data_IF_257714235611
#
_entry.id   IF_257714235611
#
_cell.length_a   1.000
_cell.length_b   1.000
_cell.length_c   1.000
_cell.angle_alpha   90.00
_cell.angle_beta   90.00
_cell.angle_gamma   90.00
#
_symmetry.space_group_name_H-M   'P 1'
#
loop_
_entity.id
_entity.type
_entity.pdbx_description
1 polymer ?
#
# COMPACT_ATOMS: atom_id res chain seq x y z
N UNK A 1 50.06 3.99 -28.22
CA UNK A 1 49.96 2.77 -26.81
C UNK A 1 48.57 1.91 -27.37
N UNK A 2 48.67 0.90 -28.33
CA UNK A 2 47.72 -0.03 -27.70
C UNK A 2 46.61 -0.90 -27.03
N UNK A 3 45.52 0.15 -26.99
CA UNK A 3 44.97 -1.01 -25.67
C UNK A 3 44.76 -2.37 -25.65
N UNK A 4 44.62 -3.24 -24.90
CA UNK A 4 44.70 -4.90 -24.81
C UNK A 4 43.54 -5.47 -25.14
N UNK A 5 43.65 -6.30 -26.10
CA UNK A 5 42.63 -6.77 -27.07
C UNK A 5 41.73 -7.87 -25.88
N UNK A 6 41.99 -7.73 -24.75
CA UNK A 6 41.37 -8.29 -23.47
C UNK A 6 40.38 -7.84 -23.07
N UNK A 7 40.64 -6.29 -23.18
CA UNK A 7 39.94 -5.45 -22.27
C UNK A 7 38.48 -5.57 -23.57
N UNK A 8 38.10 -5.81 -24.47
CA UNK A 8 37.58 -6.01 -25.12
C UNK A 8 36.16 -7.10 -25.31
N UNK A 9 36.76 -8.16 -24.96
CA UNK A 9 36.08 -9.54 -24.51
C UNK A 9 35.39 -9.55 -23.93
N UNK A 10 36.06 -8.92 -22.38
CA UNK A 10 35.82 -8.78 -20.91
C UNK A 10 34.71 -7.79 -21.45
N UNK A 11 34.42 -6.89 -21.91
CA UNK A 11 33.77 -5.42 -21.91
C UNK A 11 32.30 -6.12 -22.17
N UNK A 12 32.33 -6.47 -23.15
CA UNK A 12 30.90 -7.64 -24.20
C UNK A 12 30.52 -8.44 -23.39
N UNK A 13 31.27 -9.56 -22.58
CA UNK A 13 30.65 -10.61 -21.87
C UNK A 13 30.21 -9.68 -20.94
N UNK A 14 30.67 -8.93 -19.81
CA UNK A 14 30.18 -8.21 -19.08
C UNK A 14 28.85 -7.35 -19.39
N UNK A 15 28.88 -7.37 -20.27
CA UNK A 15 27.78 -6.22 -21.01
C UNK A 15 26.33 -7.54 -21.05
N UNK A 16 27.18 -8.29 -21.57
CA UNK A 16 25.91 -9.48 -21.85
C UNK A 16 25.24 -9.70 -20.48
N UNK A 17 26.28 -10.15 -19.59
CA UNK A 17 25.71 -10.83 -18.34
C UNK A 17 25.03 -9.85 -17.71
N UNK A 18 25.47 -8.39 -17.64
CA UNK A 18 24.13 -7.43 -17.40
C UNK A 18 22.93 -7.66 -17.45
N UNK A 19 22.66 -7.61 -18.41
CA UNK A 19 21.44 -7.66 -19.57
C UNK A 19 20.67 -9.23 -19.59
N UNK A 20 21.29 -10.14 -19.49
CA UNK A 20 20.82 -11.66 -20.08
C UNK A 20 20.00 -12.49 -18.14
N UNK A 21 21.30 -11.70 -17.40
CA UNK A 21 21.01 -12.21 -16.07
C UNK A 21 19.72 -11.60 -15.50
N UNK A 22 19.09 -10.25 -15.34
CA UNK A 22 18.07 -9.82 -15.09
C UNK A 22 16.94 -10.15 -16.07
N UNK A 23 17.34 -10.36 -17.31
CA UNK A 23 15.84 -10.56 -18.39
C UNK A 23 15.62 -12.22 -17.91
N UNK A 24 16.93 -13.11 -17.54
CA UNK A 24 16.41 -14.27 -17.51
C UNK A 24 15.44 -14.49 -16.25
N UNK A 25 15.67 -13.87 -15.15
CA UNK A 25 15.73 -14.19 -13.87
C UNK A 25 13.86 -13.38 -14.07
N UNK A 26 13.73 -12.52 -14.44
CA UNK A 26 11.73 -11.45 -15.36
C UNK A 26 11.65 -12.86 -16.10
N UNK A 27 12.04 -13.38 -17.01
CA UNK A 27 11.69 -14.34 -17.94
C UNK A 27 10.91 -15.54 -17.14
N UNK A 28 11.62 -16.09 -16.23
CA UNK A 28 11.42 -17.23 -15.39
C UNK A 28 10.33 -17.25 -13.89
N UNK A 29 10.99 -16.27 -13.47
CA UNK A 29 10.44 -15.96 -12.09
C UNK A 29 9.22 -14.80 -12.33
N UNK A 30 8.68 -14.08 -13.48
CA UNK A 30 7.51 -13.28 -13.89
C UNK A 30 6.83 -13.35 -14.96
N UNK A 31 7.53 -13.50 -15.78
CA UNK A 31 6.92 -13.98 -17.29
C UNK A 31 6.27 -15.48 -16.80
N UNK A 32 6.82 -16.07 -17.01
CA UNK A 32 6.62 -17.46 -17.26
C UNK A 32 4.98 -17.91 -16.17
N UNK A 33 5.21 -17.16 -14.97
CA UNK A 33 4.05 -17.41 -13.87
C UNK A 33 2.73 -17.16 -14.63
N UNK A 34 3.12 -15.61 -15.07
CA UNK A 34 2.15 -14.58 -15.66
C UNK A 34 1.46 -15.49 -17.29
N UNK A 35 2.48 -16.04 -17.87
CA UNK A 35 1.90 -16.58 -19.06
C UNK A 35 0.91 -17.69 -18.58
N UNK A 36 1.92 -18.75 -17.67
CA UNK A 36 0.67 -19.71 -17.09
C UNK A 36 -0.92 -19.73 -16.74
N UNK A 37 -0.64 -18.62 -15.95
CA UNK A 37 -2.16 -17.82 -15.42
C UNK A 37 -2.90 -17.66 -16.08
N UNK A 38 -2.42 -16.72 -17.87
CA UNK A 38 -3.32 -16.81 -19.00
C UNK A 38 -4.02 -17.68 -19.68
N UNK A 39 -2.54 -18.98 -20.05
CA UNK A 39 -3.14 -19.98 -20.77
C UNK A 39 -3.95 -21.10 -20.06
N UNK A 40 -4.02 -20.86 -18.05
CA UNK A 40 -4.33 -21.56 -17.69
C UNK A 40 -6.24 -21.16 -17.53
N UNK A 41 -6.51 -19.61 -17.72
CA UNK A 41 -7.43 -19.29 -17.74
C UNK A 41 -8.37 -19.93 -19.36
N UNK A 42 -7.77 -20.11 -20.46
CA UNK A 42 -7.64 -20.21 -21.70
C UNK A 42 -8.02 -21.73 -21.94
N UNK A 43 -7.92 -22.76 -20.63
CA UNK A 43 -7.99 -23.98 -21.19
C UNK A 43 -9.46 -24.85 -21.45
N UNK A 44 -10.43 -23.72 -20.93
CA UNK A 44 -11.79 -24.03 -21.26
C UNK A 44 -12.34 -23.67 -22.22
N UNK A 45 -11.77 -22.61 -22.99
CA UNK A 45 -11.71 -21.99 -24.30
C UNK A 45 -12.43 -20.26 -23.51
N UNK A 46 -12.50 -19.36 -24.78
CA UNK A 46 -13.16 -18.15 -24.21
C UNK A 46 -14.60 -18.54 -23.61
N UNK A 47 -15.25 -19.53 -24.18
CA UNK A 47 -16.70 -19.57 -23.42
C UNK A 47 -16.18 -19.85 -21.82
N UNK A 48 -15.72 -20.81 -21.60
CA UNK A 48 -15.39 -21.40 -20.00
C UNK A 48 -14.93 -19.33 -18.98
N UNK A 49 -13.81 -18.62 -19.75
CA UNK A 49 -13.41 -17.32 -19.75
C UNK A 49 -14.61 -16.63 -19.27
N UNK A 50 -15.71 -16.31 -20.13
CA UNK A 50 -16.76 -15.21 -20.30
C UNK A 50 -17.59 -16.47 -19.10
N UNK A 51 -17.87 -17.16 -18.98
CA UNK A 51 -18.86 -17.74 -18.27
C UNK A 51 -18.64 -17.26 -16.60
N UNK A 52 -17.09 -17.26 -16.30
CA UNK A 52 -17.19 -16.82 -14.73
C UNK A 52 -17.69 -15.12 -14.75
N UNK A 53 -17.78 -14.58 -15.56
CA UNK A 53 -18.82 -13.12 -15.50
C UNK A 53 -20.60 -13.53 -15.65
N UNK A 54 -20.83 -14.14 -16.16
CA UNK A 54 -22.04 -14.80 -15.71
C UNK A 54 -22.28 -15.22 -13.99
N UNK A 55 -21.26 -15.75 -12.90
CA UNK A 55 -21.88 -15.71 -11.99
C UNK A 55 -22.37 -14.67 -10.92
N UNK A 56 -23.07 -14.43 -10.56
CA UNK A 56 -23.32 -13.56 -9.46
C UNK A 56 -21.93 -12.99 -8.52
N UNK A 57 -21.81 -14.21 -8.29
CA UNK A 57 -20.69 -14.27 -7.37
C UNK A 57 -19.41 -13.08 -7.11
N UNK A 58 -18.57 -13.74 -8.82
CA UNK A 58 -17.89 -12.48 -9.35
C UNK A 58 -18.43 -11.47 -9.48
N UNK A 59 -19.45 -10.96 -9.50
CA UNK A 59 -20.05 -9.44 -9.97
C UNK A 59 -19.98 -8.86 -8.97
N UNK A 60 -20.38 -9.65 -8.12
CA UNK A 60 -20.66 -9.14 -6.60
C UNK A 60 -19.24 -8.41 -5.65
N UNK A 61 -18.21 -9.59 -6.29
CA UNK A 61 -16.59 -9.94 -5.86
C UNK A 61 -16.63 -8.36 -6.51
N UNK A 62 -16.77 -8.27 -7.70
CA UNK A 62 -15.63 -6.90 -8.59
C UNK A 62 -16.25 -5.57 -8.28
N UNK A 63 -17.62 -5.78 -7.74
CA UNK A 63 -18.61 -4.58 -7.31
C UNK A 63 -18.26 -4.25 -6.18
N UNK A 64 -17.73 -5.45 -4.94
CA UNK A 64 -17.50 -4.75 -3.46
C UNK A 64 -16.24 -4.17 -3.37
N UNK A 65 -15.11 -4.73 -4.07
CA UNK A 65 -13.79 -4.79 -4.29
C UNK A 65 -13.90 -3.08 -5.01
N UNK A 66 -14.51 -2.93 -5.73
CA UNK A 66 -14.99 -1.21 -6.41
C UNK A 66 -14.95 -0.48 -5.23
N UNK A 67 -15.90 -0.85 -5.19
CA UNK A 67 -17.22 0.17 -3.93
C UNK A 67 -16.03 0.18 -2.71
N UNK A 68 -16.04 -0.41 -2.21
CA UNK A 68 -14.81 -0.64 -1.09
C UNK A 68 -13.86 0.02 -0.55
N UNK A 69 -12.92 -0.23 -1.96
CA UNK A 69 -11.47 0.59 -2.27
C UNK A 69 -12.17 1.99 -2.59
N UNK A 70 -13.01 2.66 -3.99
CA UNK A 70 -13.35 4.07 -3.16
C UNK A 70 -14.13 4.19 -2.23
N UNK A 71 -14.87 4.07 -1.19
CA UNK A 71 -15.14 4.56 0.07
C UNK A 71 -13.71 4.11 0.82
N UNK A 72 -13.35 3.87 1.12
CA UNK A 72 -12.10 3.49 1.69
C UNK A 72 -10.99 4.73 1.03
N UNK A 73 -10.84 4.66 0.33
CA UNK A 73 -9.90 6.30 -0.63
C UNK A 73 -10.69 7.39 -0.15
N UNK A 74 -11.97 7.30 -0.45
CA UNK A 74 -12.65 9.04 0.62
C UNK A 74 -12.40 9.42 1.71
N UNK A 75 -13.00 8.12 2.31
CA UNK A 75 -12.42 8.17 4.01
C UNK A 75 -10.94 8.54 4.61
N UNK A 76 -10.20 8.01 3.86
CA UNK A 76 -8.89 7.86 4.39
C UNK A 76 -8.43 9.20 3.60
N UNK A 77 -8.80 10.43 2.78
CA UNK A 77 -8.67 11.49 2.55
C UNK A 77 -9.23 12.38 3.25
N UNK A 78 -10.37 12.16 4.06
CA UNK A 78 -10.93 13.19 5.18
C UNK A 78 -10.46 13.16 6.40
N UNK A 79 -9.70 11.75 6.65
CA UNK A 79 -9.67 11.44 8.07
C UNK A 79 -7.72 12.09 7.99
N UNK A 80 -7.08 11.84 6.85
CA UNK A 80 -6.01 12.06 6.88
C UNK A 80 -5.29 13.28 6.51
N UNK A 81 -6.23 14.27 6.06
CA UNK A 81 -5.71 15.81 5.39
C UNK A 81 -5.79 16.76 6.92
N UNK A 82 -6.87 16.42 7.41
CA UNK A 82 -6.28 17.25 9.07
C UNK A 82 -4.72 16.96 9.29
N UNK A 83 -4.24 15.99 9.61
CA UNK A 83 -2.85 15.29 9.31
C UNK A 83 -2.10 15.98 8.84
N UNK A 84 -2.10 15.96 7.44
CA UNK A 84 -1.47 16.29 6.15
C UNK A 84 -0.85 18.26 6.60
N UNK A 85 -2.31 18.48 7.09
CA UNK A 85 -1.69 20.45 7.77
C UNK A 85 -0.82 20.11 8.81
N UNK A 86 -0.98 19.55 9.62
CA UNK A 86 0.11 19.14 10.85
C UNK A 86 1.20 18.95 10.49
N UNK A 87 1.22 17.65 8.88
CA UNK A 87 2.74 17.43 8.90
C UNK A 87 3.52 18.35 7.87
N UNK A 88 2.79 19.75 7.22
CA UNK A 88 3.16 20.56 6.63
C UNK A 88 3.55 21.28 7.09
N UNK A 89 3.42 21.67 8.45
CA UNK A 89 3.78 22.78 9.52
C UNK A 89 4.80 22.09 10.58
N UNK A 90 4.99 20.43 10.53
CA UNK A 90 5.46 20.42 11.52
C UNK A 90 7.13 20.32 11.45
N UNK A 91 8.01 20.68 12.18
CA UNK A 91 9.43 21.22 12.62
C UNK A 91 9.71 20.29 13.87
N UNK A 92 11.72 20.20 13.84
CA UNK A 92 12.14 19.67 14.89
C UNK A 92 11.50 18.31 15.37
N UNK A 93 12.03 17.75 16.85
CA UNK A 93 11.93 16.65 17.02
C UNK A 93 9.99 15.72 17.11
N UNK A 94 9.35 17.57 17.40
CA UNK A 94 7.50 16.90 16.95
C UNK A 94 7.69 16.44 15.96
N UNK A 95 8.12 17.00 14.87
CA UNK A 95 7.75 16.10 13.47
C UNK A 95 8.40 14.98 13.23
N UNK A 96 9.41 14.70 13.46
CA UNK A 96 10.16 13.07 13.76
C UNK A 96 9.14 11.96 14.28
N UNK A 97 8.43 12.35 15.08
CA UNK A 97 7.94 11.51 16.10
C UNK A 97 6.27 11.05 15.35
N UNK A 98 5.38 12.63 14.73
CA UNK A 98 4.66 12.41 14.15
C UNK A 98 4.74 11.95 13.03
N UNK A 99 5.90 11.75 11.85
CA UNK A 99 6.58 11.12 10.48
C UNK A 99 6.56 9.55 10.99
N UNK A 100 6.71 9.48 12.11
CA UNK A 100 7.18 7.44 12.67
C UNK A 100 5.32 6.83 12.76
N UNK A 101 5.09 7.67 13.90
CA UNK A 101 3.38 7.38 14.28
C UNK A 101 2.73 7.36 13.05
N UNK A 102 2.42 8.24 11.73
CA UNK A 102 2.21 8.16 10.85
C UNK A 102 2.59 6.93 9.79
N UNK A 103 3.98 6.78 9.77
CA UNK A 103 4.26 5.72 8.98
C UNK A 103 4.12 4.37 9.28
N UNK A 104 3.98 4.01 10.76
CA UNK A 104 4.10 2.71 11.34
C UNK A 104 3.13 1.87 11.17
N UNK A 105 2.03 2.39 10.66
CA UNK A 105 0.64 1.42 10.32
C UNK A 105 0.99 0.54 9.12
N UNK A 106 1.92 1.83 8.04
CA UNK A 106 1.70 1.45 6.81
C UNK A 106 2.27 0.36 6.31
N UNK A 107 3.82 0.68 7.39
CA UNK A 107 4.26 -0.77 7.23
C UNK A 107 4.18 -2.18 7.71
N UNK A 108 3.03 -2.09 8.66
CA UNK A 108 2.67 -3.53 9.28
C UNK A 108 2.32 -4.74 8.45
N UNK A 109 2.05 -5.82 9.02
CA UNK A 109 1.28 -6.57 7.83
C UNK A 109 -0.05 -7.17 8.12
N UNK A 110 -0.47 -7.26 6.85
CA UNK A 110 -1.89 -6.89 7.11
C UNK A 110 -2.72 -8.05 7.65
N UNK A 111 -2.10 -9.03 8.57
CA UNK A 111 -3.11 -10.07 9.10
C UNK A 111 -2.51 -9.74 10.78
N UNK A 112 -1.89 -9.36 10.86
CA UNK A 112 -1.91 -8.01 12.32
C UNK A 112 -2.49 -7.00 12.92
N UNK A 113 -2.60 -5.82 11.81
CA UNK A 113 -3.64 -4.93 11.51
C UNK A 113 -5.11 -5.65 12.07
N UNK A 114 -5.31 -6.84 11.04
CA UNK A 114 -6.65 -7.46 11.22
C UNK A 114 -7.16 -8.18 12.43
N UNK A 115 -6.08 -8.49 12.51
CA UNK A 115 -5.89 -8.59 14.36
C UNK A 115 -6.21 -7.70 15.26
N UNK A 116 -5.65 -6.92 15.33
CA UNK A 116 -5.50 -5.79 16.05
C UNK A 116 -7.03 -4.62 16.09
N UNK A 117 -7.82 -4.77 14.55
CA UNK A 117 -8.90 -4.25 14.54
C UNK A 117 -10.15 -5.24 15.25
N UNK A 118 -9.92 -6.50 15.22
CA UNK A 118 -10.57 -7.71 15.40
C UNK A 118 -11.26 -6.96 16.79
N UNK A 119 -10.34 -7.21 17.87
CA UNK A 119 -9.75 -7.06 19.03
C UNK A 119 -10.33 -5.80 19.58
N UNK A 120 -9.74 -4.33 18.87
CA UNK A 120 -10.53 -2.96 19.24
C UNK A 120 -11.98 -3.23 19.11
N UNK A 121 -12.88 -3.88 18.16
CA UNK A 121 -13.90 -3.84 17.87
C UNK A 121 -14.79 -4.52 19.55
N UNK A 122 -13.99 -5.91 19.81
CA UNK A 122 -14.16 -6.09 20.75
C UNK A 122 -13.97 -5.56 22.52
N UNK A 123 -13.48 -4.97 22.17
CA UNK A 123 -13.27 -3.53 23.14
C UNK A 123 -14.04 -2.67 23.02
N UNK A 124 -14.38 -2.21 22.09
CA UNK A 124 -15.40 -1.31 21.97
C UNK A 124 -16.52 -1.39 22.36
N UNK A 125 -16.79 -2.75 21.56
CA UNK A 125 -18.39 -3.60 22.48
C UNK A 125 -18.55 -3.81 23.71
N UNK A 126 -17.50 -4.58 24.05
CA UNK A 126 -17.30 -4.81 25.47
C UNK A 126 -17.50 -3.81 26.75
N UNK A 127 -16.70 -3.01 26.32
CA UNK A 127 -15.92 -1.37 27.23
C UNK A 127 -17.24 -0.59 27.39
N UNK A 128 -17.74 -0.37 26.17
CA UNK A 128 -18.52 0.87 25.72
C UNK A 128 -20.01 0.50 24.71
N UNK A 129 -20.21 -1.11 25.29
CA UNK A 129 -21.57 -1.21 24.39
C UNK A 129 -21.69 -0.50 22.68
N UNK A 130 -20.47 -0.13 22.31
CA UNK A 130 -20.62 -0.06 20.86
C UNK A 130 -20.58 -1.34 19.49
N UNK A 131 -21.01 -0.89 18.47
CA UNK A 131 -21.75 -1.99 17.64
C UNK A 131 -20.32 -2.85 17.04
N UNK A 132 -20.07 -4.34 17.48
CA UNK A 132 -18.58 -4.75 17.07
C UNK A 132 -18.79 -4.75 15.45
N UNK A 133 -17.98 -4.21 14.66
CA UNK A 133 -17.49 -3.96 13.24
C UNK A 133 -17.53 -5.31 12.95
N UNK A 134 -16.65 -6.18 13.30
CA UNK A 134 -16.18 -7.58 12.86
C UNK A 134 -16.95 -8.22 11.39
N UNK A 135 -16.57 -8.92 10.43
CA UNK A 135 -17.17 -9.06 9.49
C UNK A 135 -17.88 -8.64 8.80
N UNK A 136 -17.50 -7.38 8.46
CA UNK A 136 -18.20 -6.10 8.01
C UNK A 136 -17.47 -5.18 6.77
N UNK A 137 -17.84 -4.05 6.28
CA UNK A 137 -17.08 -3.66 5.43
C UNK A 137 -16.97 -2.46 5.77
N UNK A 138 -17.28 -1.87 7.39
CA UNK A 138 -17.33 -0.73 7.95
C UNK A 138 -15.73 -1.02 8.39
N UNK A 139 -15.42 -2.68 9.02
CA UNK A 139 -13.93 -2.66 9.60
C UNK A 139 -12.97 -2.94 8.46
N UNK A 140 -13.76 -3.19 7.22
CA UNK A 140 -12.69 -3.00 6.13
C UNK A 140 -12.08 -1.52 5.35
N UNK A 141 -13.34 -0.66 5.28
CA UNK A 141 -13.04 0.66 5.18
C UNK A 141 -12.07 1.52 6.25
N UNK A 142 -12.49 1.22 7.71
CA UNK A 142 -11.50 1.52 8.69
C UNK A 142 -10.24 1.26 8.74
N UNK A 143 -9.70 -0.29 8.89
CA UNK A 143 -8.83 -1.07 8.58
C UNK A 143 -7.75 -0.69 7.19
N UNK A 144 -8.65 0.02 6.13
CA UNK A 144 -7.74 0.29 4.77
C UNK A 144 -7.83 1.77 4.84
N UNK A 145 -8.43 2.76 6.07
CA UNK A 145 -8.27 4.12 6.27
C UNK A 145 -6.72 4.46 7.62
N UNK A 146 -6.68 3.49 8.29
CA UNK A 146 -5.30 3.11 8.92
C UNK A 146 -4.40 2.86 8.08
N UNK A 147 -4.43 1.78 7.43
CA UNK A 147 -2.96 1.87 6.43
C UNK A 147 -2.56 2.58 5.63
N UNK A 148 -3.73 2.98 4.78
CA UNK A 148 -3.50 3.95 3.81
C UNK A 148 -3.01 5.70 4.13
N UNK A 149 -3.05 5.77 5.68
CA UNK A 149 -3.64 7.04 6.58
C UNK A 149 -2.30 7.62 5.82
N UNK A 150 -0.80 6.78 6.02
CA UNK A 150 0.44 7.64 5.63
C UNK A 150 0.70 8.22 4.42
N UNK A 151 -0.19 6.96 3.24
CA UNK A 151 0.29 7.50 1.65
C UNK A 151 -0.40 9.13 1.42
N UNK A 152 -1.23 9.59 2.60
CA UNK A 152 -2.18 10.75 2.06
C UNK A 152 -1.37 11.87 2.69
N UNK A 153 -1.67 11.75 4.32
CA UNK A 153 -0.74 12.33 4.87
C UNK A 153 0.83 13.06 4.72
N UNK A 154 1.49 11.75 3.99
CA UNK A 154 3.06 12.41 3.75
C UNK A 154 2.89 13.06 2.53
N UNK A 155 2.26 12.48 1.47
CA UNK A 155 2.06 12.43 -0.42
C UNK A 155 1.43 14.19 0.27
N UNK A 156 0.23 14.65 0.60
CA UNK A 156 -0.20 16.03 0.61
C UNK A 156 0.47 16.97 1.37
N UNK A 157 0.42 16.14 2.65
CA UNK A 157 1.57 16.91 3.65
C UNK A 157 3.10 17.63 3.31
N UNK A 158 3.96 17.18 2.44
CA UNK A 158 5.28 17.38 1.58
C UNK A 158 4.84 18.24 0.66
N UNK A 159 3.57 18.36 -0.27
CA UNK A 159 3.29 18.89 -1.07
C UNK A 159 2.58 20.30 -0.53
N UNK A 160 1.59 20.21 0.89
CA UNK A 160 1.41 21.59 0.87
C UNK A 160 2.47 22.28 1.76
N UNK A 161 3.28 21.90 2.02
CA UNK A 161 4.84 22.17 2.85
C UNK A 161 5.60 23.30 2.14
N UNK A 162 5.57 22.58 0.35
CA UNK A 162 6.37 23.24 -0.59
C UNK A 162 5.64 24.64 -1.40
N UNK A 163 4.43 24.15 -1.16
CA UNK A 163 3.22 25.96 -1.66
C UNK A 163 3.67 27.14 -1.51
N UNK A 164 3.55 28.03 -2.03
CA UNK A 164 3.96 29.37 -1.81
C UNK A 164 2.52 30.06 -1.25
N UNK A 165 2.72 29.83 0.45
CA UNK A 165 1.89 30.74 1.36
C UNK A 165 1.37 31.72 1.09
N UNK A 166 2.14 32.70 0.64
CA UNK A 166 1.72 34.11 0.31
C UNK A 166 0.52 34.59 -0.33
N UNK A 167 -0.48 33.75 -0.84
CA UNK A 167 -1.47 33.97 -1.44
C UNK A 167 -2.16 33.45 -0.25
N UNK A 168 -2.18 32.65 0.86
CA UNK A 168 -3.27 32.42 1.97
C UNK A 168 -2.91 33.51 2.59
N UNK A 169 -1.86 34.41 3.05
CA UNK A 169 -1.94 35.84 3.66
C UNK A 169 -2.58 37.12 3.07
N UNK A 170 -2.75 37.02 1.76
CA UNK A 170 -2.82 38.29 0.89
C UNK A 170 -4.65 37.17 0.96
N UNK A 171 -5.07 36.32 1.08
CA UNK A 171 -6.55 36.42 1.19
C UNK A 171 -7.00 36.96 2.57
N UNK A 172 -6.07 36.33 3.81
CA UNK A 172 -6.69 36.61 5.15
C UNK A 172 -6.68 38.46 5.33
N UNK A 173 -6.03 39.14 4.66
CA UNK A 173 -5.32 40.66 4.62
C UNK A 173 -6.98 40.93 3.88
N UNK A 174 -7.78 40.80 2.69
CA UNK A 174 -8.34 40.96 1.92
C UNK A 174 -10.20 40.40 3.07
N UNK A 175 -9.75 40.05 4.16
CA UNK A 175 -11.26 39.80 4.97
C UNK A 175 -11.16 37.95 4.92
N UNK A 176 -10.88 37.49 4.14
CA UNK A 176 -11.39 35.83 4.37
C UNK A 176 -11.15 34.73 5.55
N UNK A 177 -11.59 34.33 6.36
CA UNK A 177 -11.76 33.22 7.54
C UNK A 177 -11.10 32.74 6.95
N UNK A 178 -10.49 32.04 7.62
CA UNK A 178 -9.44 30.66 7.50
C UNK A 178 -10.19 29.80 6.91
N UNK A 179 -11.72 29.02 6.73
CA UNK A 179 -12.13 28.37 6.47
C UNK A 179 -12.12 28.64 4.76
N UNK A 180 -12.79 30.36 4.87
CA UNK A 180 -12.81 30.50 2.89
C UNK A 180 -11.33 30.64 2.74
N UNK A 181 -10.09 30.91 3.37
CA UNK A 181 -8.61 30.97 2.90
C UNK A 181 -8.53 29.02 2.36
N UNK A 182 -8.67 28.48 3.44
CA UNK A 182 -8.54 26.43 3.13
C UNK A 182 -9.70 26.32 1.81
N UNK A 183 -10.68 26.90 1.87
CA UNK A 183 -11.82 26.21 0.67
C UNK A 183 -11.21 26.78 -0.84
N UNK A 184 -11.03 28.03 -0.62
CA UNK A 184 -10.86 29.00 -2.30
C UNK A 184 -9.18 29.12 -2.70
N UNK A 185 -8.66 28.80 -1.93
CA UNK A 185 -7.33 29.09 -2.35
C UNK A 185 -6.79 27.65 -2.07
N UNK A 186 -6.34 27.10 -0.50
CA UNK A 186 -5.69 26.20 -0.18
C UNK A 186 -6.05 24.92 -0.83
N UNK A 187 -7.30 24.39 -0.96
CA UNK A 187 -7.82 23.21 -1.21
C UNK A 187 -7.81 22.97 -2.82
N UNK A 188 -8.51 23.87 -3.77
CA UNK A 188 -7.96 24.15 -5.02
C UNK A 188 -6.57 23.72 -5.67
N UNK A 189 -5.43 23.94 -5.24
CA UNK A 189 -4.46 24.27 -5.37
C UNK A 189 -3.44 22.44 -4.65
N UNK A 190 -3.81 22.16 -3.24
CA UNK A 190 -4.22 20.68 -3.15
C UNK A 190 -4.35 19.71 -3.82
N UNK A 191 -5.71 20.43 -4.56
CA UNK A 191 -6.13 18.98 -5.75
C UNK A 191 -5.27 17.90 -6.02
N UNK A 192 -4.60 18.63 -7.20
CA UNK A 192 -3.78 17.77 -7.84
C UNK A 192 -2.79 16.52 -6.98
N UNK A 193 -2.18 16.95 -5.66
CA UNK A 193 -1.35 16.18 -4.78
C UNK A 193 -2.72 15.24 -4.29
N UNK A 194 -3.47 15.42 -3.59
CA UNK A 194 -5.32 14.89 -3.44
C UNK A 194 -5.34 13.81 -4.11
N UNK A 195 -5.41 13.99 -5.40
CA UNK A 195 -5.90 13.27 -6.46
C UNK A 195 -4.73 12.06 -6.94
N UNK A 196 -3.49 12.10 -6.59
CA UNK A 196 -2.39 11.20 -6.58
C UNK A 196 -2.06 10.56 -5.78
N UNK A 197 -2.65 11.20 -4.35
CA UNK A 197 -2.15 10.04 -3.18
C UNK A 197 -3.57 9.27 -3.21
N UNK A 198 -5.02 9.68 -3.37
CA UNK A 198 -6.02 9.06 -3.54
C UNK A 198 -5.71 7.79 -4.61
N UNK A 199 -5.44 8.34 -5.44
CA UNK A 199 -5.42 7.27 -6.95
C UNK A 199 -4.11 5.77 -6.68
N UNK A 200 -3.25 6.46 -5.36
CA UNK A 200 -2.36 5.45 -5.05
C UNK A 200 -3.28 4.16 -3.99
N UNK A 201 -3.87 5.19 -2.43
CA UNK A 201 -4.63 4.80 -1.72
C UNK A 201 -5.60 3.72 -2.77
N UNK A 202 -6.37 4.36 -3.44
CA UNK A 202 -7.40 3.43 -4.14
C UNK A 202 -7.00 1.62 -4.59
N UNK A 203 -5.61 2.00 -5.30
CA UNK A 203 -4.87 0.79 -5.66
C UNK A 203 -4.40 -0.32 -4.85
N UNK A 204 -4.09 0.46 -3.78
CA UNK A 204 -4.08 -0.48 -2.63
C UNK A 204 -4.57 -0.93 -2.10
N UNK A 205 -6.03 -0.21 -1.79
CA UNK A 205 -7.35 -0.76 -1.16
C UNK A 205 -8.26 -1.46 -1.86
N UNK A 206 -7.97 -1.34 -3.48
CA UNK A 206 -7.97 -2.07 -4.85
C UNK A 206 -7.72 -4.02 -4.49
N UNK A 207 -6.44 -3.86 -4.27
CA UNK A 207 -5.42 -4.94 -4.49
C UNK A 207 -5.32 -5.66 -2.90
N UNK A 208 -6.25 -5.21 -1.66
CA UNK A 208 -5.98 -5.51 -0.75
C UNK A 208 -6.91 -7.09 -0.37
N UNK A 209 -5.72 -7.93 -0.37
CA UNK A 209 -6.07 -9.35 0.03
C UNK A 209 -6.25 -9.51 1.53
N UNK A 210 -5.17 -9.30 2.28
CA UNK A 210 -5.20 -9.88 3.79
C UNK A 210 -6.22 -9.04 5.27
N UNK A 211 -6.55 -8.05 4.76
CA UNK A 211 -7.56 -7.07 5.76
C UNK A 211 -9.07 -7.69 5.70
N UNK A 212 -9.32 -8.01 4.28
CA UNK A 212 -10.49 -8.60 3.86
C UNK A 212 -10.58 -9.84 3.85
N UNK A 213 -9.78 -10.88 3.71
CA UNK A 213 -9.85 -11.67 4.40
C UNK A 213 -9.75 -12.05 6.30
N UNK A 214 -8.84 -11.14 6.64
CA UNK A 214 -9.01 -11.45 8.05
C UNK A 214 -10.70 -10.65 8.50
N UNK A 215 -10.75 -9.48 8.13
CA UNK A 215 -12.28 -8.48 8.41
C UNK A 215 -13.66 -8.68 7.84
N UNK A 216 -13.41 -8.93 6.67
CA UNK A 216 -14.58 -9.61 5.67
C UNK A 216 -15.35 -10.66 6.04
N UNK A 217 -15.26 -11.60 6.90
CA UNK A 217 -15.64 -13.10 7.14
C UNK A 217 -16.28 -13.60 5.68
N UNK A 218 -17.08 -14.15 5.77
CA UNK A 218 -17.81 -14.73 4.49
C UNK A 218 -18.75 -13.99 3.40
N UNK A 219 -19.26 -12.79 4.12
CA UNK A 219 -19.89 -12.42 2.78
C UNK A 219 -19.29 -11.09 2.49
N UNK A 220 -18.31 -10.37 2.70
CA UNK A 220 -17.54 -9.54 2.19
C UNK A 220 -16.28 -10.16 1.64
N UNK A 221 -16.43 -10.20 0.32
CA UNK A 221 -15.57 -10.79 -0.55
C UNK A 221 -15.04 -9.88 -2.00
N UNK A 222 -13.69 -9.92 -1.89
CA UNK A 222 -12.73 -9.46 -2.94
C UNK A 222 -12.43 -10.44 -4.46
N UNK A 223 -11.86 -9.46 -5.38
CA UNK A 223 -11.47 -10.03 -5.89
C UNK A 223 -10.32 -11.10 -5.81
N UNK A 224 -9.80 -10.57 -5.29
CA UNK A 224 -8.52 -11.81 -4.37
C UNK A 224 -8.60 -12.54 -3.60
N UNK A 225 -9.99 -12.42 -2.79
CA UNK A 225 -10.14 -13.37 -2.00
C UNK A 225 -11.10 -14.04 -2.42
N UNK A 226 -11.88 -14.17 -3.30
CA UNK A 226 -12.07 -15.16 -4.44
C UNK A 226 -11.30 -15.91 -5.47
N UNK A 227 -10.07 -15.13 -5.45
CA UNK A 227 -9.05 -16.21 -6.56
C UNK A 227 -8.29 -17.01 -5.74
N UNK A 228 -8.21 -16.65 -4.38
CA UNK A 228 -7.50 -17.63 -2.75
C UNK A 228 -8.70 -18.77 -2.77
N UNK A 229 -10.47 -18.29 -2.87
CA UNK A 229 -10.82 -19.64 -2.61
C UNK A 229 -11.51 -20.58 -3.17
N UNK A 230 -11.00 -19.66 -4.41
CA UNK A 230 -11.01 -20.85 -5.63
C UNK A 230 -9.65 -21.46 -6.20
N UNK A 231 -8.48 -21.25 -5.73
CA UNK A 231 -7.15 -21.78 -5.96
C UNK A 231 -6.92 -22.37 -4.86
N UNK A 232 -7.21 -22.18 -3.71
CA UNK A 232 -6.77 -23.06 -2.33
C UNK A 232 -7.61 -23.68 -1.77
N UNK A 233 -8.68 -23.12 -1.86
CA UNK A 233 -9.77 -23.70 -1.02
C UNK A 233 -10.65 -24.85 -1.96
N UNK A 234 -11.03 -24.29 -3.01
CA UNK A 234 -11.40 -25.43 -3.64
C UNK A 234 -10.43 -26.57 -4.65
N UNK A 235 -9.50 -25.85 -4.81
CA UNK A 235 -8.31 -26.35 -5.87
C UNK A 235 -8.68 -25.94 -7.44
N UNK A 236 -9.50 -24.96 -7.60
CA UNK A 236 -10.05 -24.68 -8.89
C UNK A 236 -8.97 -23.75 -9.53
N UNK A 237 -8.09 -24.02 -9.66
CA UNK A 237 -6.80 -23.42 -10.77
C UNK A 237 -6.88 -22.82 -12.14
N UNK A 238 -8.37 -23.38 -12.70
CA UNK A 238 -8.48 -22.42 -14.28
C UNK A 238 -9.52 -22.06 -14.01
N UNK A 239 -10.69 -21.41 -12.65
CA UNK A 239 -11.37 -20.36 -12.46
C UNK A 239 -10.40 -19.71 -11.86
N UNK A 240 -9.59 -19.66 -10.93
CA UNK A 240 -8.76 -18.69 -10.13
C UNK A 240 -8.04 -18.05 -11.14
N UNK A 241 -7.19 -18.88 -12.56
CA UNK A 241 -6.49 -18.23 -13.04
C UNK A 241 -7.40 -17.03 -13.70
N UNK A 242 -8.66 -17.49 -14.22
CA UNK A 242 -9.66 -16.66 -15.34
C UNK A 242 -9.69 -15.42 -14.31
N UNK A 243 -10.27 -15.15 -13.04
CA UNK A 243 -10.08 -13.93 -11.97
C UNK A 243 -8.95 -13.26 -11.88
N UNK A 244 -7.56 -14.10 -12.01
CA UNK A 244 -6.29 -13.64 -11.80
C UNK A 244 -6.21 -12.55 -13.16
N UNK A 245 -6.59 -13.35 -14.49
CA UNK A 245 -6.21 -12.38 -15.75
C UNK A 245 -7.42 -11.01 -15.59
N UNK A 246 -8.88 -11.01 -14.87
CA UNK A 246 -9.62 -9.99 -14.98
C UNK A 246 -8.65 -8.88 -14.04
N UNK A 247 -8.17 -9.35 -12.66
CA UNK A 247 -7.56 -8.58 -11.57
C UNK A 247 -6.27 -8.10 -12.68
N UNK A 248 -5.40 -8.91 -13.04
CA UNK A 248 -4.24 -8.04 -13.94
C UNK A 248 -4.80 -7.28 -14.74
N UNK A 249 -5.67 -6.99 -15.95
CA UNK A 249 -6.17 -5.92 -16.42
C UNK A 249 -6.97 -4.90 -15.66
N UNK A 250 -7.47 -5.15 -15.15
CA UNK A 250 -7.75 -4.35 -14.28
C UNK A 250 -6.83 -3.27 -13.42
N UNK A 251 -5.57 -4.15 -12.56
CA UNK A 251 -4.51 -3.45 -12.40
C UNK A 251 -3.70 -2.41 -13.11
N UNK A 252 -3.16 -2.85 -14.27
CA UNK A 252 -3.05 -2.39 -15.68
C UNK A 252 -3.65 -1.15 -15.71
N UNK A 253 -5.06 -1.26 -16.03
CA UNK A 253 -5.95 -0.25 -16.20
C UNK A 253 -6.11 0.76 -15.65
N UNK A 254 -5.99 0.39 -14.09
CA UNK A 254 -5.85 1.28 -13.14
C UNK A 254 -4.00 2.62 -13.04
N UNK A 255 -3.18 1.51 -13.41
CA UNK A 255 -1.77 2.10 -12.93
C UNK A 255 -2.00 2.96 -14.34
N UNK A 256 -2.06 2.54 -15.77
CA UNK A 256 -2.39 3.62 -16.55
C UNK A 256 -3.30 4.85 -16.59
N UNK A 257 -4.33 4.75 -15.72
CA UNK A 257 -5.32 5.98 -15.58
C UNK A 257 -4.68 6.37 -14.01
N UNK A 258 -4.02 5.98 -13.33
CA UNK A 258 -3.46 6.97 -12.27
C UNK A 258 -1.73 7.74 -12.87
N UNK A 259 -1.04 7.31 -14.03
CA UNK A 259 0.05 7.74 -15.16
C UNK A 259 -0.38 8.78 -15.04
N UNK A 260 -1.29 8.28 -15.95
CA UNK A 260 -1.86 9.89 -17.39
C UNK A 260 -2.40 10.80 -16.27
N UNK A 261 -3.13 10.84 -14.89
CA UNK A 261 -3.48 11.56 -14.23
C UNK A 261 -2.15 12.55 -13.52
N UNK A 262 -1.17 11.75 -13.02
CA UNK A 262 0.14 12.22 -12.37
C UNK A 262 0.92 12.96 -13.68
N UNK A 263 0.97 12.74 -14.83
CA UNK A 263 1.35 13.55 -15.83
C UNK A 263 0.76 15.27 -16.56
N UNK A 264 -0.73 14.98 -15.90
CA UNK A 264 -1.23 16.17 -15.92
C UNK A 264 -1.52 17.16 -14.69
N UNK A 265 -0.97 16.30 -13.59
CA UNK A 265 -0.88 16.68 -12.67
C UNK A 265 0.34 17.80 -12.44
N UNK A 266 1.37 17.55 -12.63
CA UNK A 266 3.03 17.90 -12.87
C UNK A 266 2.71 19.44 -13.81
N UNK A 267 1.41 20.34 -13.70
CA UNK A 267 1.29 21.61 -13.64
C UNK A 267 2.71 22.16 -13.09
N UNK A 268 3.33 22.97 -13.46
CA UNK A 268 4.70 23.58 -12.69
C UNK A 268 3.91 24.43 -11.69
N UNK A 269 3.79 24.29 -10.48
CA UNK A 269 3.31 24.93 -9.21
C UNK A 269 4.99 25.18 -8.83
N UNK A 270 5.65 25.95 -9.03
CA UNK A 270 6.82 26.63 -8.92
C UNK A 270 6.67 26.52 -7.11
N UNK A 271 7.81 25.58 -6.48
CA UNK A 271 7.31 24.97 -5.22
C UNK A 271 8.63 26.56 -4.28
N UNK A 272 7.97 27.36 -3.71
CA UNK A 272 8.49 28.88 -3.49
C UNK A 272 8.47 28.14 -2.04
N UNK A 273 9.35 27.92 -1.27
CA UNK A 273 8.90 27.74 0.14
C UNK A 273 8.90 28.83 1.07
N UNK A 274 7.54 29.50 1.40
CA UNK A 274 7.50 30.65 2.09
C UNK A 274 7.56 29.96 3.23
N UNK A 275 7.19 30.78 4.58
CA UNK A 275 6.66 30.22 5.91
C UNK A 275 5.13 30.17 5.73
N UNK A 276 5.10 29.16 6.41
CA UNK A 276 3.51 28.48 6.54
C UNK A 276 3.21 29.21 8.10
N UNK A 277 2.22 29.86 8.19
CA UNK A 277 1.52 30.20 9.34
C UNK A 277 0.87 28.96 10.13
N UNK A 278 1.17 29.14 11.70
CA UNK A 278 1.14 28.14 12.13
C UNK A 278 -0.25 27.86 12.31
N UNK A 279 -1.00 26.74 12.91
CA UNK A 279 -2.27 26.49 13.47
C UNK A 279 -2.26 27.07 14.97
N UNK A 280 -3.55 27.11 14.86
CA UNK A 280 -4.33 27.67 16.18
C UNK A 280 -4.10 26.41 17.26
N UNK A 281 -3.70 26.90 18.35
CA UNK A 281 -3.03 25.48 19.35
C UNK A 281 -4.52 24.71 19.44
N UNK A 282 -5.72 25.01 19.88
CA UNK A 282 -6.71 23.95 19.89
C UNK A 282 -6.69 23.06 18.34
N UNK A 283 -6.76 23.88 17.19
CA UNK A 283 -6.80 22.72 16.17
C UNK A 283 -5.17 21.78 16.36
N UNK A 284 -4.33 22.69 16.58
CA UNK A 284 -3.00 20.96 16.51
C UNK A 284 -3.29 20.66 17.58
N UNK A 285 -3.95 20.55 18.83
CA UNK A 285 -4.14 19.69 19.76
C UNK A 285 -5.37 18.23 19.39
N UNK A 286 -6.20 18.90 18.79
CA UNK A 286 -7.50 18.48 18.13
C UNK A 286 -6.92 16.87 17.09
N UNK A 287 -6.24 18.13 16.31
CA UNK A 287 -5.66 17.18 15.38
C UNK A 287 -4.59 16.40 15.89
N UNK A 288 -3.82 16.00 16.64
CA UNK A 288 -2.95 15.59 17.03
C UNK A 288 -3.75 14.17 18.12
N UNK A 289 -4.52 14.85 18.93
CA UNK A 289 -5.59 13.69 19.85
C UNK A 289 -5.80 12.85 18.63
N UNK A 290 -6.83 13.14 17.39
CA UNK A 290 -7.79 12.50 16.77
C UNK A 290 -6.28 11.39 16.15
N UNK A 291 -5.41 12.25 15.61
CA UNK A 291 -4.22 11.07 14.77
C UNK A 291 -3.30 9.78 15.96
N UNK A 292 -3.03 10.50 17.09
CA UNK A 292 -3.07 9.24 17.93
C UNK A 292 -3.96 8.52 18.69
N UNK A 293 -5.06 8.91 18.48
CA UNK A 293 -5.71 7.56 18.73
C UNK A 293 -6.66 6.81 17.65
N UNK A 294 -6.39 6.87 16.62
CA UNK A 294 -7.05 6.64 15.58
C UNK A 294 -5.84 5.76 14.67
N UNK A 295 -4.48 6.26 14.89
CA UNK A 295 -3.00 5.41 14.76
C UNK A 295 -2.57 4.63 15.93
N UNK A 296 -2.77 5.00 17.33
CA UNK A 296 -2.64 4.25 18.27
C UNK A 296 -2.99 3.24 18.83
N UNK A 297 -4.33 3.24 19.02
CA UNK A 297 -5.50 2.67 19.09
C UNK A 297 -5.22 1.06 18.57
N UNK A 298 -5.17 1.18 17.83
CA UNK A 298 -5.00 -0.67 17.14
C UNK A 298 -3.91 -1.21 17.73
N UNK A 299 -2.40 -0.25 17.89
CA UNK A 299 -1.48 -0.48 18.02
C UNK A 299 -1.50 -0.77 19.50
N UNK A 300 -1.75 0.04 20.14
CA UNK A 300 -2.23 0.00 21.82
C UNK A 300 -2.69 -1.37 22.43
N UNK A 301 -4.28 -1.65 21.81
CA UNK A 301 -4.87 -2.88 21.60
C UNK A 301 -4.08 -4.34 21.54
N UNK A 302 -2.95 -4.42 20.70
CA UNK A 302 -2.40 -5.68 20.06
C UNK A 302 -1.08 -5.87 21.32
N UNK A 303 -0.67 -4.43 21.54
CA UNK A 303 0.45 -4.64 22.33
C UNK A 303 -0.07 -5.06 23.97
N UNK A 304 -0.82 -4.72 24.30
CA UNK A 304 -1.80 -5.11 25.54
C UNK A 304 -2.09 -6.49 25.58
N UNK A 305 -2.05 -6.83 24.02
CA UNK A 305 -3.10 -8.50 23.94
C UNK A 305 -1.77 -9.34 23.89
N UNK A 306 -0.61 -8.92 23.42
CA UNK A 306 0.90 -9.58 23.64
C UNK A 306 1.11 -10.04 24.77
N UNK A 307 0.76 -9.08 25.95
CA UNK A 307 0.99 -9.18 27.01
C UNK A 307 -0.29 -9.80 27.99
N UNK A 308 -1.53 -10.12 27.97
CA UNK A 308 -2.61 -10.51 28.79
C UNK A 308 -3.10 -12.00 28.10
N UNK A 309 -3.16 -13.07 29.10
CA UNK A 309 -3.46 -14.26 29.47
C UNK A 309 -4.55 -14.01 29.91
N UNK A 310 -5.88 -14.43 29.34
CA UNK A 310 -7.11 -14.59 30.11
C UNK A 310 -7.08 -12.65 30.19
N UNK A 311 -7.62 -12.97 32.15
CA UNK A 311 -7.66 -11.37 32.76
C UNK A 311 -6.40 -11.08 33.42
N UNK A 312 -5.26 -12.04 33.03
CA UNK A 312 -3.96 -11.66 33.95
C UNK A 312 -2.91 -10.99 32.87
N UNK A 313 -1.93 -9.94 33.52
CA UNK A 313 -0.84 -9.45 32.46
C UNK A 313 0.55 -10.94 32.74
N UNK A 314 0.72 -11.75 31.91
CA UNK A 314 1.68 -12.47 31.72
C UNK A 314 2.42 -12.07 30.27
N UNK A 315 4.09 -12.65 30.61
CA UNK A 315 4.94 -12.76 29.22
C UNK A 315 4.18 -14.32 29.04
N UNK A 316 3.33 -14.59 28.99
CA UNK A 316 3.57 -15.94 28.82
C UNK A 316 3.29 -16.43 26.93
N UNK A 317 2.63 -15.28 26.62
CA UNK A 317 2.61 -15.32 25.12
C UNK A 317 3.76 -15.35 24.59
N UNK A 318 4.52 -14.83 25.09
CA UNK A 318 6.44 -14.78 24.23
C UNK A 318 7.14 -16.05 24.91
N UNK A 319 6.66 -16.75 26.04
CA UNK A 319 7.20 -17.93 25.55
C UNK A 319 6.35 -18.57 25.50
N UNK A 320 5.35 -18.85 24.81
CA UNK A 320 4.93 -19.38 23.95
C UNK A 320 4.95 -19.50 22.01
N UNK A 321 5.85 -18.25 21.63
CA UNK A 321 6.29 -18.49 20.80
C UNK A 321 7.43 -19.49 20.49
N UNK A 322 7.86 -20.38 21.67
CA UNK A 322 9.02 -21.37 21.19
C UNK A 322 7.86 -22.27 21.28
N UNK A 323 6.87 -22.58 21.89
CA UNK A 323 5.66 -23.99 22.15
C UNK A 323 5.15 -24.05 20.44
N UNK A 324 5.42 -25.55 20.16
CA UNK A 324 5.13 -26.48 18.96
C UNK A 324 3.24 -26.73 19.01
N UNK A 325 2.64 -25.83 17.76
CA UNK A 325 1.14 -26.01 18.28
C UNK A 325 1.29 -26.95 17.21
N UNK A 326 0.66 -27.87 17.75
CA UNK A 326 0.03 -29.52 16.78
C UNK A 326 -0.33 -28.88 15.42
N UNK A 327 -1.00 -27.74 15.35
CA UNK A 327 -1.48 -27.91 13.51
C UNK A 327 -1.06 -26.98 13.21
N UNK A 328 0.64 -26.40 13.45
CA UNK A 328 1.23 -26.05 12.73
C UNK A 328 2.65 -26.23 12.73
N UNK A 329 2.92 -26.64 11.26
CA UNK A 329 4.23 -27.49 10.73
C UNK A 329 5.86 -26.68 11.56
N UNK A 330 5.90 -25.49 11.96
CA UNK A 330 6.96 -24.74 12.87
C UNK A 330 6.45 -24.25 14.14
N UNK A 331 7.34 -24.11 14.67
CA UNK A 331 7.39 -22.73 15.97
C UNK A 331 7.36 -20.95 15.60
N UNK A 332 6.68 -20.78 16.26
CA UNK A 332 6.70 -18.84 15.96
C UNK A 332 8.34 -18.49 15.84
N UNK A 333 8.99 -18.93 16.70
CA UNK A 333 10.60 -18.88 16.79
C UNK A 333 10.89 -19.09 15.47
N UNK A 334 11.04 -20.36 15.54
CA UNK A 334 10.97 -20.97 13.76
C UNK A 334 10.80 -20.20 12.88
N UNK A 335 9.23 -19.40 12.35
CA UNK A 335 8.84 -19.12 11.83
C UNK A 335 9.93 -17.67 11.21
N UNK A 336 10.12 -17.08 12.75
CA UNK A 336 10.62 -15.68 12.62
C UNK A 336 11.93 -15.63 11.93
N UNK A 337 12.55 -17.29 12.40
CA UNK A 337 14.08 -16.99 11.75
C UNK A 337 13.90 -17.44 10.42
N UNK A 338 12.93 -18.62 10.13
CA UNK A 338 12.68 -18.60 8.37
C UNK A 338 12.67 -16.70 7.73
N UNK A 339 11.66 -16.39 8.53
CA UNK A 339 11.43 -14.99 7.70
C UNK A 339 12.68 -14.23 7.75
N UNK A 340 13.55 -13.90 8.48
CA UNK A 340 14.77 -13.77 8.40
C UNK A 340 16.05 -13.66 7.18
N UNK A 341 16.37 -15.47 7.29
CA UNK A 341 16.91 -15.94 6.72
C UNK A 341 16.27 -15.79 4.90
N UNK A 342 14.89 -15.92 4.60
CA UNK A 342 14.51 -15.60 3.53
C UNK A 342 14.61 -14.15 2.61
N UNK A 343 14.45 -13.27 3.64
CA UNK A 343 14.53 -11.69 3.92
C UNK A 343 15.57 -11.46 3.11
N UNK A 344 16.46 -11.44 3.84
CA UNK A 344 18.30 -11.48 3.73
C UNK A 344 18.46 -12.51 2.25
N UNK A 345 18.34 -13.65 2.11
CA UNK A 345 18.72 -13.85 0.80
C UNK A 345 17.69 -13.22 -0.66
N UNK A 346 16.87 -13.22 -0.16
CA UNK A 346 15.98 -12.03 -1.15
C UNK A 346 16.54 -10.95 -1.59
N UNK A 347 16.79 -10.20 -0.43
CA UNK A 347 17.62 -8.78 -0.40
C UNK A 347 19.36 -8.81 -0.96
N UNK A 348 19.70 -10.23 -0.86
CA UNK A 348 21.04 -10.42 -1.43
C UNK A 348 20.87 -10.78 -3.14
N UNK A 349 19.92 -11.28 -3.58
CA UNK A 349 19.37 -11.69 -5.09
C UNK A 349 19.05 -9.93 -6.03
N UNK A 350 18.25 -9.19 -5.01
CA UNK A 350 17.89 -7.91 -5.75
C UNK A 350 18.62 -6.86 -5.77
N UNK A 351 19.72 -7.03 -4.59
CA UNK A 351 20.83 -6.19 -4.58
C UNK A 351 21.70 -6.47 -5.96
N UNK A 352 22.37 -7.72 -6.73
CA UNK A 352 22.63 -8.01 -7.40
C UNK A 352 21.56 -8.51 -8.77
N UNK A 353 20.62 -8.44 -8.80
CA UNK A 353 19.67 -8.14 -9.91
C UNK A 353 19.82 -6.46 -10.63
N UNK A 354 19.54 -5.87 -9.00
CA UNK A 354 19.14 -4.33 -9.07
C UNK A 354 20.31 -3.85 -9.69
N UNK A 355 21.20 -4.01 -9.33
CA UNK A 355 22.34 -3.27 -9.70
C UNK A 355 23.51 -3.70 -10.79
N UNK A 356 22.97 -4.77 -11.51
CA UNK A 356 22.92 -5.79 -12.83
C UNK A 356 22.31 -4.74 -13.60
N UNK A 357 21.13 -4.30 -13.43
CA UNK A 357 20.15 -3.48 -14.26
C UNK A 357 20.34 -1.97 -14.59
N UNK A 358 20.80 -1.64 -13.44
CA UNK A 358 21.75 -0.16 -13.10
C UNK A 358 22.75 -0.04 -14.39
N UNK A 359 23.36 -0.74 -13.97
CA UNK A 359 24.71 -0.68 -14.51
C UNK A 359 24.67 -0.98 -16.35
N UNK A 360 23.38 -1.34 -16.73
CA UNK A 360 22.96 -1.77 -17.92
C UNK A 360 22.14 -0.53 -18.74
N UNK A 361 21.47 0.14 -18.07
CA UNK A 361 21.05 1.11 -18.07
C UNK A 361 21.82 2.30 -18.39
N UNK A 362 22.70 2.67 -17.06
CA UNK A 362 23.97 3.82 -17.78
C UNK A 362 24.69 3.19 -18.43
N UNK A 363 25.62 1.97 -19.28
CA UNK A 363 26.44 1.40 -19.76
C UNK A 363 25.75 1.47 -21.33
N UNK A 364 24.15 1.69 -21.88
CA UNK A 364 23.62 1.60 -22.93
C UNK A 364 22.22 2.60 -22.92
N UNK A 365 22.97 3.82 -23.76
CA UNK A 365 21.95 4.61 -24.12
C UNK A 365 21.34 4.43 -25.25
N UNK A 366 21.24 3.47 -26.30
CA UNK A 366 20.32 2.92 -27.45
C UNK A 366 18.96 2.78 -27.01
N UNK A 367 18.15 2.24 -27.61
CA UNK A 367 16.75 1.36 -28.11
C UNK A 367 16.55 0.58 -26.87
N UNK A 368 18.15 -0.56 -26.84
CA UNK A 368 18.06 -1.69 -25.82
C UNK A 368 17.83 -1.07 -24.28
N UNK A 369 18.58 0.03 -23.98
CA UNK A 369 18.79 0.08 -22.60
C UNK A 369 17.17 1.40 -22.18
N UNK A 370 16.66 2.08 -23.50
CA UNK A 370 15.20 2.14 -23.02
C UNK A 370 14.30 1.24 -22.56
N UNK A 371 14.13 -0.19 -23.47
CA UNK A 371 13.06 -1.17 -23.68
C UNK A 371 13.88 -2.16 -21.83
N UNK A 372 14.93 -1.42 -21.67
CA UNK A 372 15.32 -2.42 -20.23
C UNK A 372 14.69 -1.21 -19.23
N UNK A 373 14.97 -0.12 -18.97
CA UNK A 373 14.40 1.01 -18.34
C UNK A 373 12.54 0.58 -18.02
N UNK A 374 12.01 0.23 -18.80
CA UNK A 374 10.68 0.40 -19.25
C UNK A 374 10.44 -1.23 -18.29
N UNK A 375 10.96 -2.13 -18.52
CA UNK A 375 10.88 -3.52 -17.97
C UNK A 375 11.14 -3.53 -17.18
N UNK A 376 12.53 -2.62 -15.95
CA UNK A 376 12.57 -2.68 -14.87
C UNK A 376 11.50 -2.20 -13.81
N UNK A 377 10.64 -1.11 -14.57
CA UNK A 377 9.72 -0.11 -13.95
C UNK A 377 8.51 -0.98 -13.78
N UNK A 378 8.00 -2.22 -14.18
CA UNK A 378 7.06 -3.08 -14.32
C UNK A 378 7.15 -3.38 -12.99
N UNK A 379 5.59 -3.12 -12.47
CA UNK A 379 5.47 -3.39 -10.93
C UNK A 379 5.35 -4.79 -10.23
#
# INVERSE_FOLDING_TARGET
MKRPANSRVGRQIFGVVCVSAPLTFLGIFFFYPVANIVTSSLSQGWGGFFSIFSSPRTRDAIWFTTWQAAVSTAVTIVLAIPCAALMARASGKSGIWLKALVTVPFVLPTIVVGGAFKELFERLDSSFGLPNFNNSAVAIIVAHSFFNFAVVARTVGAYWAGLDHQLEEQARTLGSSNAGVFLRVTWPRLKPAVLAAGAITFLFSFTSFGVVLVLGGLRQATIETEIFRHAVVRGDLTSSASMSVIQIVAVLCLVAVTSHLERRSNVSTQMVRSVIAPLSRANKIVISVFTFVFLGSPLLVMIERSLTVGDRYSFQNYVALFDKIPQLPATAAEALTNSIIYASIATAIALVLGALCALSIVAKTDRTGRFFDVLATLP
#
